data_IF_991084604340
#
_entry.id   IF_991084604340
#
_cell.length_a   1.000
_cell.length_b   1.000
_cell.length_c   1.000
_cell.angle_alpha   90.00
_cell.angle_beta   90.00
_cell.angle_gamma   90.00
#
_symmetry.space_group_name_H-M   'P 1'
#
loop_
_entity.id
_entity.type
_entity.pdbx_description
1 polymer ?
#
# COMPACT_ATOMS: atom_id res chain seq x y z
N UNK A 1 5.10 -11.84 54.81
CA UNK A 1 5.91 -11.30 54.82
C UNK A 1 5.84 -10.15 53.85
N UNK A 2 6.71 -9.09 54.21
CA UNK A 2 6.51 -8.23 52.73
C UNK A 2 7.27 -8.73 51.80
N UNK A 3 8.17 -10.03 51.54
CA UNK A 3 8.32 -10.91 49.76
C UNK A 3 7.21 -11.31 49.72
N UNK A 4 5.91 -11.87 50.23
CA UNK A 4 5.07 -12.32 49.68
C UNK A 4 3.94 -11.41 49.15
N UNK A 5 3.58 -10.01 49.47
CA UNK A 5 3.33 -8.63 49.00
C UNK A 5 3.68 -8.83 47.63
N UNK A 6 5.04 -8.19 47.90
CA UNK A 6 5.88 -8.01 46.08
C UNK A 6 5.97 -8.89 45.22
N UNK A 7 6.26 -10.51 45.59
CA UNK A 7 5.92 -11.17 44.56
C UNK A 7 4.00 -11.49 44.04
N UNK A 8 3.13 -10.99 44.53
CA UNK A 8 1.61 -11.08 43.86
C UNK A 8 2.19 -9.97 43.10
N UNK A 9 2.45 -8.84 43.75
CA UNK A 9 2.73 -7.36 42.45
C UNK A 9 3.31 -7.61 41.83
N UNK A 10 4.57 -8.24 41.14
CA UNK A 10 4.97 -8.68 40.14
C UNK A 10 4.33 -9.56 39.29
N UNK A 11 3.72 -10.81 40.03
CA UNK A 11 2.41 -11.63 39.45
C UNK A 11 1.29 -10.87 38.61
N UNK A 12 0.86 -10.09 39.24
CA UNK A 12 0.04 -8.68 38.65
C UNK A 12 0.65 -7.96 37.75
N UNK A 13 1.42 -7.25 37.48
CA UNK A 13 2.18 -6.71 36.49
C UNK A 13 2.67 -7.17 35.37
N UNK A 14 3.27 -8.74 35.91
CA UNK A 14 3.25 -9.84 34.77
C UNK A 14 2.08 -9.79 33.89
N UNK A 15 1.29 -10.34 35.02
CA UNK A 15 0.11 -10.54 33.69
C UNK A 15 -0.88 -9.29 33.00
N UNK A 16 -0.50 -8.31 33.82
CA UNK A 16 -1.28 -7.23 33.16
C UNK A 16 0.23 -6.93 32.25
N UNK A 17 1.30 -7.25 31.73
CA UNK A 17 1.66 -6.73 30.80
C UNK A 17 1.55 -7.76 29.01
N UNK A 18 1.43 -9.60 30.20
CA UNK A 18 1.11 -10.16 28.83
C UNK A 18 -0.63 -9.86 28.51
N UNK A 19 -1.26 -9.70 29.43
CA UNK A 19 -2.61 -9.16 28.75
C UNK A 19 -2.51 -7.75 27.97
N UNK A 20 -1.85 -7.14 27.95
CA UNK A 20 -1.25 -5.34 26.57
C UNK A 20 -0.28 -6.26 25.57
N UNK A 21 0.26 -7.51 25.83
CA UNK A 21 0.95 -8.27 24.72
C UNK A 21 -0.16 -8.75 23.83
N UNK A 22 -1.21 -9.05 24.40
CA UNK A 22 -2.16 -10.19 23.58
C UNK A 22 -3.06 -9.49 22.68
N UNK A 23 -3.45 -8.01 22.43
CA UNK A 23 -4.21 -7.40 21.83
C UNK A 23 -3.32 -6.98 20.41
N UNK A 24 -2.71 -7.69 19.96
CA UNK A 24 -2.27 -7.13 18.34
C UNK A 24 -3.58 -7.65 17.76
N UNK A 25 -4.76 -6.82 17.38
CA UNK A 25 -5.72 -7.59 16.84
C UNK A 25 -5.05 -7.42 15.28
N UNK A 26 -6.02 -8.32 14.99
CA UNK A 26 -5.63 -9.00 13.11
C UNK A 26 -5.81 -7.42 11.99
N UNK A 27 -4.45 -7.48 11.45
CA UNK A 27 -4.28 -6.52 10.57
C UNK A 27 -5.32 -6.97 9.24
N UNK A 28 -6.18 -6.17 9.36
CA UNK A 28 -7.05 -6.10 8.07
C UNK A 28 -7.07 -5.11 6.58
N UNK A 29 -6.57 -5.13 5.18
CA UNK A 29 -5.88 -4.14 5.02
C UNK A 29 -7.23 -4.15 3.33
N UNK A 30 -7.39 -3.40 3.72
CA UNK A 30 -9.06 -2.81 2.43
C UNK A 30 -8.44 -1.95 1.06
N UNK A 31 -8.79 -2.54 0.17
CA UNK A 31 -8.23 -1.75 -1.17
C UNK A 31 -9.83 -0.72 -1.48
N UNK A 32 -9.35 0.52 -1.44
CA UNK A 32 -10.38 1.09 -1.67
C UNK A 32 -10.29 1.66 -3.57
N UNK A 33 -11.31 1.48 -4.55
CA UNK A 33 -11.06 1.66 -5.79
C UNK A 33 -11.77 3.12 -5.91
N UNK A 34 -11.04 4.15 -6.06
CA UNK A 34 -11.30 5.15 -6.33
C UNK A 34 -12.23 5.95 -7.54
N UNK A 35 -12.17 4.97 -8.81
CA UNK A 35 -13.11 5.00 -10.00
C UNK A 35 -14.74 4.14 -9.52
N UNK A 36 -14.65 3.76 -8.45
CA UNK A 36 -16.08 3.25 -7.83
C UNK A 36 -17.03 4.41 -7.75
N UNK A 37 -16.68 5.65 -7.71
CA UNK A 37 -17.56 6.57 -7.80
C UNK A 37 -18.33 7.01 -8.79
N UNK A 38 -18.37 6.90 -9.92
CA UNK A 38 -18.37 6.88 -11.13
C UNK A 38 -19.47 5.83 -11.47
N UNK A 39 -19.56 4.62 -10.10
CA UNK A 39 -20.47 3.89 -10.82
C UNK A 39 -22.05 4.00 -10.69
N UNK A 40 -23.18 3.64 -11.66
CA UNK A 40 -24.22 4.16 -11.54
C UNK A 40 -25.24 3.40 -10.85
N UNK A 41 -26.41 3.57 -10.09
CA UNK A 41 -27.12 3.08 -9.11
C UNK A 41 -26.55 2.57 -8.05
N UNK A 42 -26.69 1.36 -7.72
CA UNK A 42 -26.58 0.68 -6.35
C UNK A 42 -24.70 0.06 -6.44
N UNK A 43 -24.42 0.38 -7.54
CA UNK A 43 -23.16 -0.03 -7.95
C UNK A 43 -22.23 1.17 -7.61
N UNK A 44 -22.80 2.58 -7.07
CA UNK A 44 -21.21 3.85 -6.72
C UNK A 44 -21.15 3.07 -5.29
N UNK A 45 -19.76 3.51 -5.29
CA UNK A 45 -19.31 3.55 -3.93
C UNK A 45 -18.73 4.66 -4.02
N UNK A 46 -18.65 5.46 -2.69
CA UNK A 46 -17.46 7.07 -2.11
C UNK A 46 -16.88 6.83 -1.28
N UNK A 47 -15.75 7.47 -0.78
CA UNK A 47 -14.98 7.98 0.10
C UNK A 47 -16.01 6.92 1.59
N UNK A 48 -17.27 8.18 1.31
CA UNK A 48 -17.96 8.21 2.73
C UNK A 48 -18.92 6.80 3.03
N UNK A 49 -18.49 5.88 1.94
CA UNK A 49 -19.23 4.38 2.35
C UNK A 49 -18.01 3.05 3.18
N UNK A 50 -17.06 3.74 3.12
CA UNK A 50 -16.31 3.24 4.07
C UNK A 50 -16.05 2.97 5.10
N UNK A 51 -16.36 1.60 5.55
CA UNK A 51 -17.07 1.88 7.18
C UNK A 51 -15.35 1.42 8.05
N UNK A 52 -14.92 2.68 8.52
CA UNK A 52 -14.16 2.49 9.08
C UNK A 52 -13.58 1.44 10.22
N UNK A 53 -14.93 0.59 10.68
CA UNK A 53 -14.53 -0.82 12.26
C UNK A 53 -13.99 -1.61 11.39
N UNK A 54 -14.59 -2.12 10.48
CA UNK A 54 -13.93 -2.99 9.59
C UNK A 54 -12.67 -3.42 9.04
N UNK A 55 -11.92 -2.22 8.59
CA UNK A 55 -10.96 -2.25 8.14
C UNK A 55 -9.62 -1.70 9.33
N UNK A 56 -7.85 -2.31 9.32
CA UNK A 56 -7.22 -1.35 10.21
C UNK A 56 -5.95 -0.35 9.25
N UNK A 57 -6.30 -0.87 8.34
CA UNK A 57 -5.34 -0.34 6.78
C UNK A 57 -6.61 0.33 5.50
N UNK A 58 -6.60 1.13 4.84
CA UNK A 58 -7.47 1.16 3.99
C UNK A 58 -6.13 1.93 2.64
N UNK A 59 -6.27 1.21 1.40
CA UNK A 59 -5.37 1.52 0.39
C UNK A 59 -6.35 2.24 -0.49
N UNK A 60 -5.84 3.60 -0.86
CA UNK A 60 -6.32 4.75 -2.35
C UNK A 60 -6.17 4.12 -3.21
N UNK A 61 -6.79 3.53 -4.26
CA UNK A 61 -6.25 2.88 -5.48
C UNK A 61 -6.84 3.70 -6.95
N UNK A 62 -6.20 4.62 -7.23
CA UNK A 62 -4.59 4.29 -7.43
C UNK A 62 -3.97 5.60 -7.74
N UNK A 63 -2.95 6.26 -7.71
CA UNK A 63 -1.88 6.96 -8.45
C UNK A 63 -1.43 5.87 -9.10
N UNK A 64 -0.45 7.17 -10.11
CA UNK A 64 0.44 6.46 -11.34
C UNK A 64 1.73 7.25 -11.38
N UNK A 65 2.60 6.92 -12.32
CA UNK A 65 3.55 7.90 -12.33
C UNK A 65 3.52 8.07 -13.76
N UNK A 66 4.26 9.42 -14.24
CA UNK A 66 4.70 9.86 -15.02
C UNK A 66 6.29 9.51 -15.60
N UNK A 67 6.72 9.40 -17.10
CA UNK A 67 7.68 9.16 -17.81
C UNK A 67 9.11 9.94 -17.01
N UNK A 68 8.87 10.71 -16.51
CA UNK A 68 9.77 11.73 -16.22
C UNK A 68 10.00 11.22 -14.58
N UNK A 69 9.07 10.40 -14.00
CA UNK A 69 9.29 9.71 -12.60
C UNK A 69 8.72 10.06 -11.62
N UNK A 70 7.81 10.94 -12.03
CA UNK A 70 7.22 11.83 -11.03
C UNK A 70 5.82 11.12 -10.66
N UNK A 71 5.62 11.00 -9.40
CA UNK A 71 3.98 10.42 -9.20
C UNK A 71 2.88 10.94 -9.57
N UNK A 72 1.89 10.41 -9.90
CA UNK A 72 0.63 11.06 -10.98
C UNK A 72 -0.65 11.09 -10.47
N UNK A 73 -1.23 11.73 -10.13
CA UNK A 73 -2.87 11.84 -9.96
C UNK A 73 -3.27 11.50 -10.98
N UNK A 74 -3.88 10.19 -11.10
CA UNK A 74 -4.76 9.19 -12.37
C UNK A 74 -5.66 10.41 -12.48
N UNK A 75 -6.84 10.89 -11.49
CA UNK A 75 -8.44 11.72 -11.94
C UNK A 75 -8.31 12.84 -10.88
N UNK A 76 -7.82 13.75 -11.22
CA UNK A 76 -7.30 15.10 -10.48
C UNK A 76 -8.83 15.56 -10.40
N UNK A 77 -9.65 15.50 -11.06
CA UNK A 77 -10.99 16.02 -10.41
C UNK A 77 -11.88 15.66 -9.88
N UNK A 78 -11.67 13.84 -9.53
CA UNK A 78 -11.94 12.97 -8.03
C UNK A 78 -10.99 13.26 -6.94
N UNK A 79 -9.71 13.40 -6.98
CA UNK A 79 -8.56 13.43 -6.21
C UNK A 79 -8.35 14.13 -5.67
N UNK A 80 -8.17 15.34 -6.23
CA UNK A 80 -7.94 16.63 -6.12
C UNK A 80 -9.05 17.56 -5.47
N UNK A 81 -8.55 19.04 -4.83
CA UNK A 81 -9.31 19.91 -4.23
C UNK A 81 -9.24 20.83 -5.25
N UNK A 82 -8.46 21.45 -6.09
CA UNK A 82 -7.62 22.19 -6.87
C UNK A 82 -9.14 22.20 -7.74
N UNK A 83 -8.95 23.34 -8.60
CA UNK A 83 -10.39 23.16 -9.73
C UNK A 83 -11.44 22.87 -9.79
N UNK A 84 -12.17 22.49 -8.78
CA UNK A 84 -13.64 22.63 -8.30
C UNK A 84 -14.00 21.16 -8.06
N UNK A 85 -12.17 20.54 -8.21
CA UNK A 85 -12.18 18.64 -7.95
C UNK A 85 -13.03 18.43 -6.65
N UNK A 86 -13.27 17.27 -6.20
CA UNK A 86 -13.98 16.89 -5.42
C UNK A 86 -12.99 16.01 -3.73
N UNK A 87 -11.66 16.57 -4.21
CA UNK A 87 -11.12 16.28 -2.37
C UNK A 87 -10.73 14.75 -2.39
N UNK A 88 -10.86 13.73 -3.21
CA UNK A 88 -11.06 12.26 -2.99
C UNK A 88 -10.09 12.19 -1.87
N UNK A 89 -8.52 12.34 -2.03
CA UNK A 89 -7.66 12.10 -1.06
C UNK A 89 -7.66 12.56 0.53
N UNK A 90 -8.22 14.10 0.46
CA UNK A 90 -8.33 14.85 1.83
C UNK A 90 -9.69 13.82 2.37
N UNK A 91 -10.45 13.97 1.53
CA UNK A 91 -11.67 13.06 2.52
C UNK A 91 -11.50 11.62 3.17
N UNK A 92 -11.03 11.23 2.14
CA UNK A 92 -10.21 9.62 2.17
C UNK A 92 -9.23 9.51 3.34
N UNK A 93 -8.48 10.51 3.14
CA UNK A 93 -7.77 10.48 4.97
C UNK A 93 -8.39 11.16 5.54
N UNK A 94 -9.07 11.51 5.99
CA UNK A 94 -10.53 12.21 7.06
C UNK A 94 -11.09 11.22 7.93
N UNK A 95 -11.30 9.80 7.06
CA UNK A 95 -12.00 8.40 7.35
C UNK A 95 -10.91 8.36 9.09
N UNK A 96 -9.71 8.58 9.14
CA UNK A 96 -9.06 8.74 10.40
C UNK A 96 -10.13 9.53 11.67
N UNK A 97 -10.55 10.40 11.34
CA UNK A 97 -11.66 11.41 12.14
C UNK A 97 -12.55 10.27 12.53
N UNK A 98 -12.93 9.58 12.22
CA UNK A 98 -13.94 8.29 13.00
C UNK A 98 -13.09 7.47 13.18
N UNK A 99 -12.20 6.83 13.08
CA UNK A 99 -11.15 5.94 13.55
C UNK A 99 -10.31 6.02 13.83
N UNK A 100 -9.46 6.67 14.91
CA UNK A 100 -8.21 7.48 14.80
C UNK A 100 -7.28 6.18 14.60
N UNK A 101 -7.47 5.20 14.91
CA UNK A 101 -6.54 4.09 14.78
C UNK A 101 -6.24 3.65 13.37
N UNK A 102 -7.17 3.82 12.21
CA UNK A 102 -7.45 3.59 10.82
C UNK A 102 -5.78 3.99 10.25
N UNK A 103 -5.52 3.24 9.56
CA UNK A 103 -4.21 4.13 8.56
C UNK A 103 -4.57 3.98 6.77
N UNK A 104 -4.31 4.77 6.51
CA UNK A 104 -5.00 5.15 5.05
C UNK A 104 -3.25 5.72 4.03
N UNK A 105 -3.55 4.58 3.10
CA UNK A 105 -2.60 4.76 2.69
C UNK A 105 -3.03 5.07 0.79
N UNK A 106 -1.88 5.59 0.07
CA UNK A 106 -1.90 5.85 -1.00
C UNK A 106 -1.15 4.82 -1.98
N UNK A 107 -2.26 3.46 -2.83
CA UNK A 107 -1.53 2.53 -3.62
C UNK A 107 -1.16 3.60 -4.96
N UNK A 108 0.09 2.95 -5.65
CA UNK A 108 0.57 3.24 -7.01
C UNK A 108 0.86 2.28 -7.61
N UNK A 109 0.60 2.64 -9.13
CA UNK A 109 0.11 1.07 -10.00
C UNK A 109 -1.31 0.55 -10.38
N UNK A 110 -1.26 -0.58 -10.12
CA UNK A 110 -2.41 -1.73 -10.76
C UNK A 110 -1.98 -1.85 -11.72
N UNK A 111 -2.67 -2.85 -12.54
CA UNK A 111 -2.56 -3.31 -13.47
C UNK A 111 -2.62 -2.62 -14.70
N UNK A 112 -3.73 -1.61 -14.99
CA UNK A 112 -3.94 -0.67 -16.17
C UNK A 112 -2.12 0.08 -16.24
N UNK A 113 -1.67 0.21 -14.88
CA UNK A 113 -0.63 1.66 -15.60
C UNK A 113 0.45 0.50 -16.54
N UNK A 114 0.69 -0.85 -16.15
CA UNK A 114 1.43 -0.99 -17.38
C UNK A 114 2.69 -1.08 -15.87
N UNK A 115 3.99 -1.69 -16.63
CA UNK A 115 5.58 -1.83 -16.00
C UNK A 115 6.78 -0.91 -16.43
N UNK A 116 6.14 -0.68 -18.20
CA UNK A 116 7.32 0.29 -18.84
C UNK A 116 7.41 1.35 -17.93
N UNK A 117 6.38 2.57 -17.40
CA UNK A 117 7.60 3.74 -16.49
C UNK A 117 7.91 3.22 -15.48
N UNK A 118 7.62 1.64 -14.79
CA UNK A 118 7.94 1.62 -13.72
C UNK A 118 9.31 0.66 -13.75
N UNK A 119 9.90 0.32 -14.69
CA UNK A 119 11.09 -0.04 -15.17
C UNK A 119 12.08 0.80 -15.58
N UNK A 120 11.59 1.72 -16.04
CA UNK A 120 12.45 3.17 -16.57
C UNK A 120 12.45 3.47 -15.09
N UNK A 121 11.61 3.95 -14.73
CA UNK A 121 11.88 5.04 -13.10
C UNK A 121 12.76 3.98 -12.00
N UNK A 122 12.74 2.85 -12.14
CA UNK A 122 13.81 2.38 -10.71
C UNK A 122 15.12 1.79 -11.58
N UNK A 123 15.09 1.82 -12.27
CA UNK A 123 16.54 1.63 -13.20
C UNK A 123 17.01 3.09 -13.40
N UNK A 124 16.81 4.06 -13.07
CA UNK A 124 17.43 5.43 -13.18
C UNK A 124 17.68 6.11 -11.58
N UNK A 125 18.58 6.50 -11.02
CA UNK A 125 18.79 7.04 -9.63
C UNK A 125 18.16 8.16 -9.40
N UNK A 126 18.59 9.05 -10.69
CA UNK A 126 17.49 10.54 -10.64
C UNK A 126 16.14 10.15 -10.55
N UNK A 127 15.32 8.84 -11.11
CA UNK A 127 14.10 9.15 -11.98
C UNK A 127 13.51 8.60 -10.45
N UNK A 128 14.31 7.75 -9.94
CA UNK A 128 13.60 7.18 -8.42
C UNK A 128 13.62 8.34 -7.34
N UNK A 129 14.76 8.97 -6.89
CA UNK A 129 14.98 10.32 -6.56
C UNK A 129 13.67 11.08 -6.87
N UNK A 130 13.45 11.83 -8.17
CA UNK A 130 11.91 12.41 -8.22
C UNK A 130 10.74 11.71 -7.71
N UNK A 131 10.52 10.04 -8.23
CA UNK A 131 9.84 9.47 -7.67
C UNK A 131 9.23 9.89 -6.22
N UNK A 132 10.31 9.16 -5.41
CA UNK A 132 10.83 9.15 -3.95
C UNK A 132 9.88 10.93 -3.02
N UNK A 133 10.76 11.53 -4.05
CA UNK A 133 10.64 12.86 -3.23
C UNK A 133 9.11 13.62 -3.77
N UNK A 134 8.16 13.79 -5.02
CA UNK A 134 7.18 13.84 -5.56
C UNK A 134 6.49 12.71 -4.53
N UNK A 135 6.35 11.80 -4.16
CA UNK A 135 5.47 11.13 -3.79
C UNK A 135 5.04 11.58 -2.30
N UNK A 136 6.79 11.49 -1.38
CA UNK A 136 6.81 12.39 -0.33
C UNK A 136 5.63 13.52 0.03
N UNK A 137 6.25 15.00 -0.92
CA UNK A 137 5.41 15.78 -1.33
C UNK A 137 4.10 15.31 -1.15
N UNK A 138 3.28 14.56 -2.09
CA UNK A 138 1.74 14.07 -2.09
C UNK A 138 1.03 13.37 -0.71
N UNK A 139 1.82 12.50 -0.33
CA UNK A 139 1.68 12.03 1.12
C UNK A 139 1.47 12.91 2.17
N UNK A 140 2.31 13.93 2.26
CA UNK A 140 1.99 15.09 3.50
C UNK A 140 1.19 15.92 3.00
N UNK A 141 1.13 16.20 2.08
CA UNK A 141 0.22 17.20 1.24
C UNK A 141 -1.38 17.12 1.45
N UNK A 142 -2.01 16.20 1.87
CA UNK A 142 -2.90 15.26 2.37
C UNK A 142 -3.13 14.55 3.39
N UNK A 143 -1.74 14.23 3.91
CA UNK A 143 -2.10 13.59 5.43
C UNK A 143 -2.38 12.03 5.24
N UNK A 144 -1.48 11.48 3.90
CA UNK A 144 -1.45 10.10 4.24
C UNK A 144 -0.51 8.98 5.08
N UNK A 145 -1.01 7.84 5.51
CA UNK A 145 0.09 7.43 6.53
C UNK A 145 0.85 6.67 5.85
N UNK A 146 0.98 6.72 4.54
CA UNK A 146 2.04 5.57 3.82
C UNK A 146 1.80 5.28 2.43
N UNK A 147 2.84 4.64 1.36
CA UNK A 147 2.58 4.19 0.11
C UNK A 147 2.49 2.75 0.02
N UNK A 148 1.58 2.45 -0.76
CA UNK A 148 1.78 1.21 -0.89
C UNK A 148 2.55 0.86 -2.39
N UNK A 149 3.42 0.27 -3.00
CA UNK A 149 3.51 -0.30 -4.32
C UNK A 149 3.25 -1.36 -4.60
N UNK A 150 2.19 -1.38 -5.96
CA UNK A 150 1.49 -2.16 -6.78
C UNK A 150 2.55 -2.02 -7.79
N UNK A 151 3.52 -2.49 -8.30
CA UNK A 151 4.21 -2.82 -9.79
C UNK A 151 3.99 -3.75 -9.68
N UNK A 152 2.87 -4.12 -11.12
CA UNK A 152 2.43 -4.71 -12.23
C UNK A 152 2.65 -5.11 -13.48
N UNK A 153 4.19 -6.17 -13.70
CA UNK A 153 5.14 -6.68 -12.36
C UNK A 153 6.65 -5.94 -12.77
N UNK A 154 7.93 -6.35 -11.60
CA UNK A 154 8.89 -6.14 -12.10
C UNK A 154 9.10 -6.94 -13.15
N UNK A 155 10.45 -7.11 -13.89
CA UNK A 155 10.76 -7.83 -15.53
C UNK A 155 9.88 -8.37 -16.33
N UNK A 156 8.80 -8.21 -15.92
CA UNK A 156 7.36 -8.13 -17.02
C UNK A 156 6.38 -7.09 -17.26
N UNK A 157 5.54 -7.20 -18.64
CA UNK A 157 4.49 -6.16 -19.43
C UNK A 157 5.39 -5.09 -19.84
N UNK A 158 6.37 -5.44 -20.02
CA UNK A 158 7.64 -4.13 -20.75
C UNK A 158 8.69 -4.07 -19.98
N UNK A 159 8.79 -4.40 -18.53
CA UNK A 159 10.01 -4.66 -17.68
C UNK A 159 10.84 -5.57 -18.36
N UNK A 160 12.45 -5.66 -17.71
CA UNK A 160 13.16 -5.70 -17.77
C UNK A 160 13.95 -6.52 -16.33
N UNK A 161 15.12 -7.63 -16.85
CA UNK A 161 15.62 -8.47 -16.00
C UNK A 161 16.45 -7.79 -14.62
N UNK A 162 16.88 -6.74 -15.02
CA UNK A 162 17.59 -5.97 -14.10
C UNK A 162 16.47 -5.16 -13.31
N UNK A 163 15.27 -5.12 -13.22
CA UNK A 163 14.12 -4.77 -12.64
C UNK A 163 13.93 -5.47 -11.32
N UNK A 164 14.83 -6.98 -11.05
CA UNK A 164 14.69 -7.64 -9.69
C UNK A 164 15.60 -7.50 -8.88
N UNK A 165 16.58 -6.71 -9.44
CA UNK A 165 17.62 -6.08 -8.40
C UNK A 165 16.99 -4.15 -8.03
N UNK A 166 16.76 -3.29 -9.49
CA UNK A 166 16.22 -2.29 -9.42
C UNK A 166 15.02 -1.91 -8.50
N UNK A 167 14.17 -2.81 -8.19
CA UNK A 167 12.56 -3.12 -7.40
C UNK A 167 13.43 -2.91 -6.07
N UNK A 168 14.09 -3.35 -5.37
CA UNK A 168 14.80 -4.12 -3.62
C UNK A 168 15.61 -2.05 -3.61
N UNK A 169 16.71 -1.99 -4.82
CA UNK A 169 17.33 -0.82 -4.35
C UNK A 169 15.86 0.85 -4.43
N UNK A 170 14.91 0.16 -5.10
CA UNK A 170 14.34 1.54 -5.12
C UNK A 170 12.64 1.06 -3.84
N UNK A 171 12.53 -0.30 -3.11
CA UNK A 171 12.57 -0.27 -1.79
C UNK A 171 12.91 -0.19 -1.09
N UNK A 172 14.11 0.07 -0.67
CA UNK A 172 15.39 0.59 0.10
C UNK A 172 15.43 2.17 0.31
N UNK A 173 15.02 2.95 -0.91
CA UNK A 173 14.92 4.44 -0.57
C UNK A 173 14.00 4.94 0.13
N UNK A 174 12.53 3.77 -0.46
CA UNK A 174 11.19 4.60 -0.09
C UNK A 174 11.13 3.90 1.15
N UNK A 175 11.61 3.09 1.91
CA UNK A 175 11.84 2.90 3.22
C UNK A 175 12.33 3.91 4.14
N UNK A 176 13.24 3.99 3.50
CA UNK A 176 14.31 5.37 4.40
C UNK A 176 13.48 6.44 4.21
N UNK A 177 12.77 6.64 3.07
CA UNK A 177 12.11 8.26 3.33
C UNK A 177 10.95 8.43 4.15
N UNK A 178 10.30 6.76 3.48
CA UNK A 178 8.70 6.75 4.66
C UNK A 178 8.84 6.98 5.84
N UNK A 179 9.73 5.88 6.54
CA UNK A 179 10.24 5.79 7.67
C UNK A 179 10.72 7.17 8.47
N UNK A 180 11.35 7.57 7.86
CA UNK A 180 12.39 8.71 8.18
C UNK A 180 10.79 9.99 9.05
N UNK A 181 9.63 9.32 8.18
CA UNK A 181 8.12 10.49 8.63
C UNK A 181 7.37 9.52 9.09
N UNK A 182 7.89 8.41 9.69
CA UNK A 182 6.78 7.40 10.71
C UNK A 182 5.57 7.24 9.40
N UNK A 183 5.98 7.55 8.28
CA UNK A 183 4.84 6.28 6.98
C UNK A 183 5.39 4.93 6.93
N UNK A 184 4.65 4.45 6.07
CA UNK A 184 4.09 2.94 6.28
C UNK A 184 4.59 2.72 4.47
N UNK A 185 5.36 1.71 4.42
CA UNK A 185 5.74 0.98 3.13
C UNK A 185 5.01 0.05 2.95
N UNK A 186 4.00 -0.24 1.92
CA UNK A 186 3.12 -1.90 1.91
C UNK A 186 3.90 -1.38 0.28
N UNK A 187 3.34 -3.29 0.44
CA UNK A 187 3.45 -4.01 -1.28
C UNK A 187 2.35 -4.67 -1.86
N UNK A 188 1.69 -4.50 -2.97
CA UNK A 188 0.78 -5.47 -3.35
C UNK A 188 1.59 -6.62 -4.10
N UNK A 189 2.05 -7.86 -4.49
CA UNK A 189 2.96 -9.00 -4.66
C UNK A 189 2.03 -10.21 -5.27
N UNK A 190 2.63 -10.61 -6.71
CA UNK A 190 1.69 -11.81 -7.20
C UNK A 190 1.80 -13.18 -5.87
N UNK A 191 1.00 -13.81 -6.49
CA UNK A 191 0.73 -15.29 -5.79
C UNK A 191 1.32 -16.12 -6.80
N UNK A 192 2.02 -15.71 -8.31
CA UNK A 192 2.48 -17.25 -8.72
C UNK A 192 3.56 -17.13 -8.93
N UNK A 193 3.96 -18.37 -8.70
CA UNK A 193 5.69 -18.75 -8.76
C UNK A 193 6.05 -18.11 -10.00
N UNK A 194 5.78 -18.19 -11.33
CA UNK A 194 6.08 -17.49 -12.65
C UNK A 194 6.43 -16.09 -13.03
N UNK A 195 6.18 -15.54 -11.73
CA UNK A 195 5.88 -13.94 -11.75
C UNK A 195 7.18 -13.94 -10.26
N UNK A 196 7.14 -14.48 -9.34
CA UNK A 196 7.66 -14.45 -8.07
C UNK A 196 9.36 -14.36 -8.05
N UNK A 197 9.58 -15.66 -9.15
CA UNK A 197 11.02 -16.01 -9.16
C UNK A 197 11.61 -14.92 -10.01
N UNK A 198 10.86 -14.64 -10.83
CA UNK A 198 12.27 -13.31 -11.88
C UNK A 198 12.05 -11.63 -11.39
N UNK A 199 10.81 -11.60 -9.99
CA UNK A 199 10.52 -10.32 -9.76
C UNK A 199 10.69 -10.01 -8.61
N UNK A 200 11.22 -10.89 -7.29
CA UNK A 200 11.43 -10.28 -6.57
C UNK A 200 12.06 -11.28 -5.38
N UNK A 201 12.81 -10.64 -4.84
CA UNK A 201 13.90 -10.97 -3.79
C UNK A 201 13.13 -10.79 -2.95
N UNK A 202 12.32 -12.05 -1.91
CA UNK A 202 11.48 -12.12 -0.87
C UNK A 202 12.33 -11.44 0.49
N UNK A 203 13.43 -11.91 0.26
CA UNK A 203 14.42 -11.62 1.77
C UNK A 203 14.21 -10.03 2.23
N UNK A 204 14.89 -9.74 0.61
CA UNK A 204 15.53 -8.25 0.94
C UNK A 204 14.00 -7.02 1.15
N UNK A 205 13.19 -7.60 0.32
CA UNK A 205 11.58 -6.46 0.46
C UNK A 205 11.02 -7.33 1.69
N UNK A 206 11.38 -8.31 2.39
CA UNK A 206 10.42 -8.20 4.10
C UNK A 206 11.44 -7.41 4.68
N UNK A 207 12.34 -6.83 4.45
CA UNK A 207 13.47 -6.26 5.39
C UNK A 207 13.00 -4.49 5.05
N UNK A 208 12.64 -4.33 3.65
CA UNK A 208 12.43 -2.65 4.07
C UNK A 208 10.90 -2.78 3.65
N UNK A 209 9.71 -3.29 3.94
CA UNK A 209 8.43 -3.65 3.94
C UNK A 209 7.97 -3.74 4.95
N UNK A 210 6.99 -2.74 5.63
CA UNK A 210 5.80 -3.15 6.57
C UNK A 210 4.63 -4.40 6.59
N UNK A 211 4.29 -3.93 5.56
CA UNK A 211 3.35 -4.95 5.14
C UNK A 211 3.30 -5.26 3.64
N UNK A 212 3.36 -6.95 3.34
CA UNK A 212 3.12 -7.47 1.96
C UNK A 212 1.77 -8.01 1.94
N UNK A 213 0.97 -7.86 0.85
CA UNK A 213 0.02 -7.57 0.74
C UNK A 213 0.08 -8.58 -0.80
N UNK A 214 0.18 -10.21 -0.46
CA UNK A 214 0.16 -10.95 -1.67
C UNK A 214 -1.68 -11.54 -1.87
N UNK A 215 -1.40 -11.07 -3.25
CA UNK A 215 -2.51 -11.09 -4.36
C UNK A 215 -2.92 -12.48 -4.85
N UNK A 216 -3.24 -13.20 -3.61
CA UNK A 216 -3.78 -14.64 -3.93
C UNK A 216 -5.59 -14.71 -4.49
N UNK A 217 -4.87 -14.07 -5.26
CA UNK A 217 -6.51 -14.24 -6.67
C UNK A 217 -5.74 -14.22 -7.77
N UNK A 218 -6.55 -14.16 -8.65
CA UNK A 218 -6.36 -14.11 -9.91
C UNK A 218 -5.59 -15.21 -10.49
N UNK A 219 -5.53 -16.58 -9.77
CA UNK A 219 -5.10 -18.05 -10.02
C UNK A 219 -5.51 -18.61 -11.51
N UNK A 220 -6.93 -18.15 -11.92
CA UNK A 220 -7.08 -18.69 -13.44
C UNK A 220 -8.34 -17.80 -13.46
N UNK A 221 -8.51 -17.62 -14.42
CA UNK A 221 -9.78 -16.72 -15.08
C UNK A 221 -10.36 -17.01 -16.87
N UNK A 222 -10.94 -15.93 -17.11
CA UNK A 222 -11.34 -16.36 -18.85
C UNK A 222 -10.63 -16.45 -19.81
N UNK A 223 -9.31 -16.10 -19.23
CA UNK A 223 -7.97 -16.27 -20.03
C UNK A 223 -7.51 -17.85 -20.24
N UNK A 224 -7.74 -18.60 -19.22
CA UNK A 224 -7.69 -19.92 -19.15
C UNK A 224 -8.31 -20.84 -20.36
N UNK A 225 -8.11 -21.86 -20.99
CA UNK A 225 -8.79 -22.52 -21.92
C UNK A 225 -9.94 -23.45 -21.46
N UNK A 226 -9.88 -23.54 -20.30
CA UNK A 226 -10.74 -24.38 -18.99
C UNK A 226 -11.38 -23.25 -17.28
N UNK A 227 -12.14 -23.77 -17.26
CA UNK A 227 -12.78 -23.21 -15.93
C UNK A 227 -12.25 -23.66 -14.73
N UNK A 228 -11.86 -22.89 -13.57
CA UNK A 228 -11.06 -23.26 -12.65
C UNK A 228 -11.50 -22.40 -11.38
N UNK A 229 -11.00 -22.17 -10.11
CA UNK A 229 -11.33 -21.37 -8.71
C UNK A 229 -10.56 -20.42 -9.05
N UNK A 230 -10.90 -19.00 -8.68
CA UNK A 230 -10.08 -17.83 -8.79
C UNK A 230 -9.01 -17.65 -7.94
N UNK A 231 -8.85 -18.27 -6.92
CA UNK A 231 -8.42 -18.08 -5.80
C UNK A 231 -8.34 -19.70 -4.95
#
# INVERSE_FOLDING_TARGET
SLVWFIMKLLLALSLVGIYLSLTEGYTMVCYFSSWATYRPGDGKFVVEDVDTSLCTHVIYAFAGIKSSGQINVLDPYNDLCEEYGKCGYDRFCQLKEKNPKLKTILGVGGWNEGSTKYSAMAKDPAKRKVFIDSSMELLKAHGFDGLDMDWEYPTQRGGHPEDYTNFITLLDELSTALHAEGMLLTAAVSAGKLTIDPAYDIPAMANAIDILNLMTYDMHGAWDPYTHHQS
#
